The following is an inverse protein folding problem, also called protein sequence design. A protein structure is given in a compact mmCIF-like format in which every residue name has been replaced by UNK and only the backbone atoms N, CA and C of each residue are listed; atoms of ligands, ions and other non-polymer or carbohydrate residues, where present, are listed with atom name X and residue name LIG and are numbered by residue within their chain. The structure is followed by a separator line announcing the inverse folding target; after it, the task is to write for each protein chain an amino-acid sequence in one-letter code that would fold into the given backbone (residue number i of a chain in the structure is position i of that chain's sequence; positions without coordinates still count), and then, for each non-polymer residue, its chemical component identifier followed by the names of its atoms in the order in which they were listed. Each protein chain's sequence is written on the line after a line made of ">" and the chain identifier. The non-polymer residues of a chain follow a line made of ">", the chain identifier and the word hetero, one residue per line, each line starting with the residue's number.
data_IF_515349486082
#
_entry.id   IF_515349486082
#
_cell.length_a   1.000
_cell.length_b   1.000
_cell.length_c   1.000
_cell.angle_alpha   90.00
_cell.angle_beta   90.00
_cell.angle_gamma   90.00
#
_symmetry.space_group_name_H-M   'P 1'
#
loop_
_entity.id
_entity.type
_entity.pdbx_description
1 polymer ?
#
# COMPACT_ATOMS: atom_id res chain seq x y z
N UNK A 1 2.67 -49.81 -4.70
CA UNK A 1 1.87 -49.53 -3.89
C UNK A 1 2.37 -47.96 -3.18
N UNK A 2 3.60 -47.87 -2.59
CA UNK A 2 3.92 -46.30 -2.10
C UNK A 2 3.75 -45.40 -2.62
N UNK A 3 4.19 -45.49 -4.11
CA UNK A 3 4.34 -44.50 -4.90
C UNK A 3 2.73 -43.60 -5.35
N UNK A 4 1.99 -44.58 -5.56
CA UNK A 4 0.56 -44.27 -5.29
C UNK A 4 -0.32 -43.68 -4.27
N UNK A 5 -0.09 -43.96 -2.82
CA UNK A 5 -0.33 -43.38 -1.48
C UNK A 5 0.00 -42.37 -1.41
N UNK A 6 1.43 -42.33 -1.95
CA UNK A 6 2.20 -40.87 -2.04
C UNK A 6 1.38 -39.94 -3.05
N UNK A 7 1.62 -40.42 -4.35
CA UNK A 7 0.36 -39.32 -5.62
C UNK A 7 -0.94 -38.89 -4.56
N UNK A 8 -1.83 -40.06 -4.02
CA UNK A 8 -2.61 -39.42 -3.76
C UNK A 8 -2.90 -38.68 -2.44
N UNK A 9 -1.65 -38.75 -1.96
CA UNK A 9 -1.37 -37.60 -0.33
C UNK A 9 -1.74 -36.22 -1.14
N UNK A 10 -0.47 -36.46 -2.07
CA UNK A 10 -0.24 -35.07 -2.48
C UNK A 10 -1.57 -34.08 -3.99
N UNK A 11 -2.13 -34.87 -4.05
CA UNK A 11 -3.65 -34.65 -4.96
C UNK A 11 -4.23 -33.96 -4.22
N UNK A 12 -4.34 -35.12 -3.05
CA UNK A 12 -5.73 -34.73 -1.47
C UNK A 12 -5.43 -33.16 -0.65
N UNK A 13 -4.27 -33.30 -0.78
CA UNK A 13 -3.70 -31.71 -0.24
C UNK A 13 -3.62 -30.52 -1.15
N UNK A 14 -3.04 -30.88 -2.34
CA UNK A 14 -3.20 -30.30 -3.55
C UNK A 14 -4.69 -29.15 -3.88
N UNK A 15 -5.54 -29.98 -3.97
CA UNK A 15 -6.77 -29.48 -3.68
C UNK A 15 -7.20 -28.76 -2.71
N UNK A 16 -6.79 -28.99 -1.37
CA UNK A 16 -7.27 -28.38 -0.08
C UNK A 16 -6.68 -26.93 0.12
N UNK A 17 -5.30 -26.82 -0.97
CA UNK A 17 -4.50 -25.66 -0.27
C UNK A 17 -5.44 -24.79 -1.87
N UNK A 18 -5.40 -25.23 -2.81
CA UNK A 18 -5.57 -24.06 -4.21
C UNK A 18 -6.12 -23.05 -3.93
N UNK A 19 -7.76 -22.83 -3.09
CA UNK A 19 -8.07 -22.17 -2.41
C UNK A 19 -7.76 -21.47 -1.97
N UNK A 20 -6.78 -21.28 -1.08
CA UNK A 20 -6.23 -20.73 -0.46
C UNK A 20 -5.15 -20.26 -0.73
N UNK A 21 -4.33 -20.39 -1.59
CA UNK A 21 -3.16 -20.09 -2.28
C UNK A 21 -3.80 -18.63 -3.25
N UNK A 22 -4.49 -18.88 -3.93
CA UNK A 22 -5.80 -18.33 -4.70
C UNK A 22 -6.23 -17.12 -3.98
N UNK A 23 -6.76 -17.20 -3.00
CA UNK A 23 -6.94 -15.92 -1.99
C UNK A 23 -5.51 -15.75 -0.90
N UNK A 24 -5.04 -16.02 -1.27
CA UNK A 24 -3.50 -15.48 -1.09
C UNK A 24 -3.10 -14.61 -2.02
N UNK A 25 -2.76 -14.98 -3.24
CA UNK A 25 -2.52 -14.24 -4.31
C UNK A 25 -3.12 -12.83 -4.09
N UNK A 26 -4.47 -13.10 -4.27
CA UNK A 26 -5.53 -11.97 -4.18
C UNK A 26 -5.07 -11.04 -3.44
N UNK A 27 -5.28 -11.25 -1.86
CA UNK A 27 -4.54 -10.67 -1.09
C UNK A 27 -3.25 -10.00 -1.32
N UNK A 28 -1.96 -10.06 -1.50
CA UNK A 28 -1.09 -10.35 -1.94
C UNK A 28 -0.85 -9.11 -2.93
N UNK A 29 -1.80 -9.76 -3.95
CA UNK A 29 -1.92 -8.88 -5.36
C UNK A 29 -2.55 -7.33 -4.74
N UNK A 30 -3.62 -7.22 -4.08
CA UNK A 30 -4.06 -6.09 -3.40
C UNK A 30 -3.28 -5.30 -2.89
N UNK A 31 -2.55 -5.63 -2.10
CA UNK A 31 -2.43 -4.60 -0.68
C UNK A 31 -0.72 -4.51 -1.56
N UNK A 32 0.11 -5.39 -1.88
CA UNK A 32 1.65 -4.93 -2.86
C UNK A 32 1.62 -4.65 -4.41
N UNK A 33 0.33 -4.81 -5.00
CA UNK A 33 0.55 -4.46 -6.89
C UNK A 33 -0.49 -2.93 -6.66
N UNK A 34 -1.92 -3.64 -6.20
CA UNK A 34 -2.43 -2.49 -6.35
C UNK A 34 -2.75 -1.32 -6.13
N UNK A 35 -2.78 -1.73 -4.92
CA UNK A 35 -2.98 -0.11 -4.45
C UNK A 35 -2.10 0.43 -4.15
N UNK A 36 -0.86 0.33 -4.02
CA UNK A 36 1.03 1.30 -4.48
C UNK A 36 0.34 1.97 -5.87
N UNK A 37 0.25 0.90 -7.02
CA UNK A 37 0.18 1.33 -8.61
C UNK A 37 -0.95 2.18 -8.38
N UNK A 38 -2.12 2.04 -7.75
CA UNK A 38 -3.10 2.73 -8.29
C UNK A 38 -2.78 4.23 -7.73
N UNK A 39 -2.01 4.23 -6.45
CA UNK A 39 -2.18 5.47 -5.41
C UNK A 39 -0.77 6.22 -6.55
N UNK A 40 0.25 5.49 -7.40
CA UNK A 40 1.30 6.23 -7.85
C UNK A 40 0.66 6.44 -9.66
N UNK A 41 -0.14 6.14 -10.06
CA UNK A 41 -1.29 5.96 -11.09
C UNK A 41 -2.53 7.43 -11.19
N UNK A 42 -2.50 7.40 -9.93
CA UNK A 42 -3.32 8.45 -10.05
C UNK A 42 -2.77 9.89 -9.68
N UNK A 43 -1.62 9.77 -9.04
CA UNK A 43 -1.15 11.44 -8.23
C UNK A 43 0.37 11.06 -8.73
N UNK A 44 0.51 10.83 -10.16
CA UNK A 44 1.96 10.87 -10.79
C UNK A 44 2.83 12.30 -10.77
N UNK A 45 2.15 13.27 -10.94
CA UNK A 45 2.54 14.37 -10.56
C UNK A 45 3.36 14.90 -8.90
N UNK A 46 3.11 14.48 -8.16
CA UNK A 46 3.48 14.48 -6.75
C UNK A 46 4.86 13.05 -6.38
N UNK A 47 4.89 12.18 -7.08
CA UNK A 47 6.23 11.49 -7.21
C UNK A 47 7.56 12.14 -8.26
N UNK A 48 8.24 12.03 -7.29
CA UNK A 48 9.71 12.36 -7.97
C UNK A 48 10.51 10.87 -8.53
N UNK A 49 10.10 9.37 -8.72
CA UNK A 49 10.53 8.64 -9.19
C UNK A 49 9.20 7.93 -10.16
N UNK A 50 9.87 7.42 -10.80
CA UNK A 50 9.23 6.92 -12.64
C UNK A 50 8.44 5.56 -12.35
N UNK A 51 7.34 4.90 -13.06
CA UNK A 51 6.76 3.77 -13.30
C UNK A 51 7.39 2.98 -12.72
N UNK A 52 8.58 2.60 -13.36
CA UNK A 52 9.36 1.77 -13.53
C UNK A 52 10.31 1.41 -11.96
N UNK A 53 10.67 2.35 -11.39
CA UNK A 53 11.18 2.20 -10.30
C UNK A 53 10.29 1.32 -9.35
N UNK A 54 9.27 2.51 -9.14
CA UNK A 54 7.74 1.79 -8.60
C UNK A 54 7.63 0.12 -8.76
N UNK A 55 6.97 -0.44 -9.83
CA UNK A 55 7.00 -1.49 -10.13
C UNK A 55 7.89 -2.39 -9.66
N UNK A 56 9.21 -1.89 -10.20
CA UNK A 56 10.03 -3.13 -9.56
C UNK A 56 10.15 -3.39 -7.92
N UNK A 57 9.97 -2.32 -7.11
CA UNK A 57 9.76 -2.55 -5.72
C UNK A 57 8.50 -3.04 -5.27
N UNK A 58 7.32 -2.95 -5.95
CA UNK A 58 5.89 -3.54 -5.48
C UNK A 58 5.88 -5.28 -6.07
N UNK A 59 6.66 -5.68 -7.12
CA UNK A 59 6.77 -6.88 -7.61
C UNK A 59 8.05 -7.73 -6.70
N UNK A 60 8.69 -6.93 -6.13
CA UNK A 60 10.07 -8.00 -5.30
C UNK A 60 9.30 -7.98 -4.00
N UNK A 61 8.76 -7.04 -3.25
CA UNK A 61 7.83 -7.28 -2.34
C UNK A 61 6.73 -8.02 -2.48
N UNK A 62 5.90 -7.94 -3.86
CA UNK A 62 4.67 -9.26 -3.72
C UNK A 62 5.16 -10.82 -3.90
N UNK A 63 6.46 -11.06 -4.88
CA UNK A 63 7.07 -12.08 -4.91
C UNK A 63 7.44 -12.75 -3.02
N UNK A 64 7.92 -12.03 -2.17
CA UNK A 64 8.82 -12.00 -1.32
C UNK A 64 7.41 -12.42 -0.01
N UNK A 65 6.16 -12.07 -0.08
CA UNK A 65 5.46 -12.26 0.98
C UNK A 65 3.92 -12.93 0.19
N UNK A 66 4.58 -13.41 -0.69
CA UNK A 66 3.20 -14.44 -1.79
C UNK A 66 4.00 -15.80 -1.30
N UNK A 67 4.93 -15.73 -1.44
CA UNK A 67 6.15 -16.46 -1.27
C UNK A 67 6.05 -17.23 0.16
N UNK A 68 6.04 -16.47 0.79
CA UNK A 68 6.31 -16.50 2.43
C UNK A 68 4.56 -16.99 2.90
N UNK A 69 3.61 -16.27 2.08
CA UNK A 69 2.21 -17.13 2.41
C UNK A 69 1.95 -18.15 1.76
N UNK A 70 2.32 -18.67 0.23
CA UNK A 70 2.43 -20.14 0.02
C UNK A 70 3.10 -20.97 1.07
N UNK A 71 3.73 -20.68 1.55
CA UNK A 71 4.96 -21.54 2.28
C UNK A 71 4.13 -21.66 3.55
N UNK A 72 3.27 -20.78 4.30
CA UNK A 72 2.52 -21.05 5.44
C UNK A 72 1.27 -21.93 5.07
N UNK A 73 0.70 -21.30 3.78
CA UNK A 73 -0.65 -22.10 3.41
C UNK A 73 -0.24 -23.86 3.01
N UNK A 74 0.83 -23.69 2.53
CA UNK A 74 1.29 -25.70 1.89
C UNK A 74 1.66 -26.43 3.56
N UNK A 75 2.53 -25.60 4.41
CA UNK A 75 2.55 -25.63 5.79
C UNK A 75 1.25 -26.59 6.55
N UNK A 76 0.32 -25.72 6.58
CA UNK A 76 -0.81 -25.74 7.45
C UNK A 76 -1.97 -27.03 6.11
N UNK A 77 -1.71 -26.93 5.06
CA UNK A 77 -2.34 -28.46 4.18
C UNK A 77 -1.35 -29.46 4.78
N UNK A 78 0.14 -29.54 5.38
CA UNK A 78 0.46 -30.85 6.22
C UNK A 78 0.20 -31.11 6.87
N UNK A 79 -0.41 -29.77 7.69
CA UNK A 79 -0.71 -30.49 9.16
C UNK A 79 -1.94 -30.97 9.51
N UNK A 80 -2.92 -30.25 8.62
CA UNK A 80 -4.03 -30.45 8.33
C UNK A 80 -5.11 -30.31 7.42
N UNK A 81 -6.12 -31.02 6.92
CA UNK A 81 -7.37 -30.39 6.11
C UNK A 81 -8.33 -29.62 6.51
N UNK A 82 -8.85 -29.28 8.28
CA UNK A 82 -9.16 -28.70 8.55
C UNK A 82 -8.46 -27.00 9.09
N UNK A 83 -7.33 -27.65 9.50
CA UNK A 83 -6.21 -26.03 9.28
C UNK A 83 -6.01 -25.35 8.81
N UNK A 84 -5.65 -26.17 7.02
CA UNK A 84 -5.42 -25.19 5.61
C UNK A 84 -7.13 -24.80 5.48
N UNK A 85 -8.24 -25.29 5.52
CA UNK A 85 -9.76 -24.60 5.35
C UNK A 85 -9.37 -23.68 6.23
N UNK A 86 -9.17 -23.20 7.37
CA UNK A 86 -9.36 -22.32 8.55
C UNK A 86 -8.30 -20.90 7.63
N UNK A 87 -7.17 -21.42 7.37
CA UNK A 87 -6.08 -20.54 7.20
C UNK A 87 -6.94 -20.08 5.67
N UNK A 88 -7.78 -20.97 4.65
CA UNK A 88 -8.20 -19.87 3.44
C UNK A 88 -9.29 -19.47 3.51
N UNK A 89 -9.95 -19.17 4.84
CA UNK A 89 -11.26 -19.10 5.34
C UNK A 89 -10.63 -17.29 6.05
N UNK A 90 -9.39 -17.57 6.71
CA UNK A 90 -8.89 -16.34 7.04
C UNK A 90 -8.20 -15.21 6.07
N UNK A 91 -7.84 -15.75 4.93
CA UNK A 91 -7.31 -15.23 3.56
C UNK A 91 -8.61 -14.77 3.13
N UNK A 92 -9.88 -15.47 3.34
CA UNK A 92 -10.94 -14.47 2.42
C UNK A 92 -11.70 -13.49 3.14
N UNK A 93 -11.55 -14.22 4.54
CA UNK A 93 -11.37 -12.72 5.52
C UNK A 93 -10.99 -11.39 5.27
N UNK A 94 -9.70 -11.36 5.09
CA UNK A 94 -8.58 -10.15 4.76
C UNK A 94 -8.92 -9.86 3.63
N UNK A 95 -8.77 -11.10 2.44
CA UNK A 95 -9.23 -10.05 1.04
C UNK A 95 -10.44 -9.25 0.62
N UNK A 96 -11.83 -9.83 1.58
CA UNK A 96 -12.91 -8.78 1.38
C UNK A 96 -13.00 -7.73 2.53
N UNK A 97 -12.06 -7.35 3.46
CA UNK A 97 -11.55 -6.60 4.52
C UNK A 97 -10.93 -5.74 3.40
N UNK A 98 -9.92 -5.76 2.87
CA UNK A 98 -8.77 -5.27 2.14
C UNK A 98 -9.96 -4.67 1.05
N UNK A 99 -10.56 -4.91 0.41
CA UNK A 99 -11.59 -4.63 -0.63
C UNK A 99 -12.68 -3.85 0.13
N UNK A 100 -13.55 -4.10 0.74
CA UNK A 100 -13.85 -3.11 1.55
C UNK A 100 -13.76 -1.97 2.08
N UNK A 101 -12.50 -2.15 2.83
CA UNK A 101 -11.80 -1.11 3.10
C UNK A 101 -11.18 0.15 2.03
N UNK A 102 -10.44 -0.45 1.44
CA UNK A 102 -9.76 0.73 0.53
C UNK A 102 -10.94 1.56 -0.39
N UNK A 103 -12.23 0.83 -1.22
CA UNK A 103 -13.01 0.87 -1.80
C UNK A 103 -14.54 1.88 -1.53
N UNK A 104 -14.40 2.15 -0.07
CA UNK A 104 -15.67 2.07 0.93
C UNK A 104 -15.74 2.90 1.77
N UNK A 105 -14.11 2.57 2.73
CA UNK A 105 -14.03 3.42 4.37
C UNK A 105 -13.11 3.94 4.36
N UNK A 106 -12.09 3.99 3.43
CA UNK A 106 -10.66 5.08 3.58
C UNK A 106 -10.89 6.65 2.82
N UNK A 107 -12.17 6.77 2.49
CA UNK A 107 -12.82 8.30 2.19
C UNK A 107 -12.57 9.30 2.82
N UNK A 108 -13.05 8.21 4.25
CA UNK A 108 -13.45 9.46 5.91
C UNK A 108 -12.15 9.07 6.45
N UNK A 109 -11.19 8.83 5.77
CA UNK A 109 -10.21 8.78 6.86
C UNK A 109 -9.10 10.01 6.55
N UNK A 110 -8.29 10.74 7.78
CA UNK A 110 -7.78 11.35 7.55
C UNK A 110 -6.20 11.60 6.49
N UNK A 111 -6.23 12.46 5.82
CA UNK A 111 -5.51 12.97 4.93
C UNK A 111 -3.90 12.28 5.47
N UNK A 112 -2.71 11.78 4.84
CA UNK A 112 -1.64 11.55 5.22
C UNK A 112 -0.73 12.53 5.00
N UNK A 113 -0.64 13.98 4.97
CA UNK A 113 0.05 14.74 4.39
C UNK A 113 1.53 15.27 5.33
N UNK A 114 1.44 14.72 6.59
CA UNK A 114 2.61 15.22 7.73
C UNK A 114 1.74 15.61 9.09
N UNK A 115 0.57 16.44 8.77
CA UNK A 115 0.35 16.86 9.74
C UNK A 115 -0.16 15.89 10.78
N UNK A 116 -0.17 16.54 12.66
CA UNK A 116 -0.60 15.60 13.31
C UNK A 116 -2.26 15.35 13.77
N UNK A 117 -2.67 13.69 13.36
CA UNK A 117 -3.80 13.10 13.17
C UNK A 117 -4.21 12.91 14.58
N UNK A 118 -5.46 13.85 14.92
CA UNK A 118 -6.07 13.86 16.00
C UNK A 118 -6.88 12.35 16.04
N UNK A 119 -6.57 11.33 16.50
CA UNK A 119 -7.18 10.17 16.73
C UNK A 119 -8.67 9.87 16.74
N UNK A 120 -8.86 10.65 18.37
CA UNK A 120 -10.35 11.22 18.68
C UNK A 120 -11.01 11.36 18.08
N UNK A 121 -10.73 12.20 16.99
CA UNK A 121 -12.02 12.96 15.79
C UNK A 121 -12.20 11.73 14.72
N UNK A 122 -11.42 10.69 14.50
CA UNK A 122 -11.78 9.24 13.71
C UNK A 122 -12.60 8.29 14.48
N UNK A 123 -12.56 8.60 15.64
CA UNK A 123 -13.13 7.27 16.51
C UNK A 123 -14.16 6.28 16.10
N UNK A 124 -15.36 7.44 15.63
CA UNK A 124 -16.69 6.81 15.01
C UNK A 124 -16.17 5.84 13.52
N UNK A 125 -15.41 6.57 13.03
CA UNK A 125 -14.76 5.88 11.91
C UNK A 125 -14.23 4.52 12.17
N UNK A 126 -13.23 4.69 12.85
CA UNK A 126 -12.58 3.39 13.22
C UNK A 126 -13.35 2.62 13.98
N UNK A 127 -14.69 3.26 15.02
CA UNK A 127 -15.54 1.77 15.21
C UNK A 127 -15.95 0.64 14.51
N UNK A 128 -16.96 1.77 13.05
CA UNK A 128 -17.59 1.79 12.34
C UNK A 128 -16.45 0.75 11.25
N UNK A 129 -15.20 0.65 10.78
CA UNK A 129 -14.57 -0.43 10.45
C UNK A 129 -14.72 -1.53 11.01
N UNK A 130 -14.06 -1.70 12.28
CA UNK A 130 -14.12 -2.32 13.09
C UNK A 130 -15.56 -3.58 13.05
N UNK A 131 -16.29 -2.75 13.14
CA UNK A 131 -17.75 -3.13 13.20
C UNK A 131 -18.25 -4.14 11.64
N UNK A 132 -17.88 -3.36 10.41
CA UNK A 132 -17.53 -3.86 8.73
C UNK A 132 -16.87 -4.92 9.05
N UNK A 133 -15.57 -5.11 9.38
CA UNK A 133 -14.66 -6.51 9.32
C UNK A 133 -15.51 -7.40 10.63
N UNK A 134 -15.99 -7.16 11.25
CA UNK A 134 -16.46 -8.05 12.51
C UNK A 134 -17.69 -8.57 11.70
N UNK A 135 -18.40 -8.12 11.21
CA UNK A 135 -19.62 -8.39 10.06
C UNK A 135 -19.16 -9.62 8.76
N UNK A 136 -18.30 -8.87 8.23
CA UNK A 136 -17.40 -9.67 7.07
C UNK A 136 -16.73 -11.12 7.21
N UNK A 137 -15.91 -11.17 8.93
CA UNK A 137 -15.82 -12.39 9.21
C UNK A 137 -17.00 -13.67 10.07
N UNK A 138 -17.75 -12.49 10.34
CA UNK A 138 -18.91 -13.32 10.82
C UNK A 138 -19.64 -14.18 9.52
N UNK A 139 -19.88 -13.32 8.31
CA UNK A 139 -20.62 -13.61 7.20
C UNK A 139 -19.69 -15.02 5.97
N UNK A 140 -18.37 -14.62 6.69
CA UNK A 140 -17.29 -15.82 5.96
C UNK A 140 -17.61 -17.25 6.76
N UNK A 141 -17.56 -16.73 7.97
CA UNK A 141 -17.94 -18.32 9.06
C UNK A 141 -19.39 -18.96 8.87
N UNK A 142 -19.89 -17.79 8.79
CA UNK A 142 -22.02 -18.64 8.57
C UNK A 142 -22.02 -19.34 7.55
N UNK A 143 -21.28 -18.44 6.10
CA UNK A 143 -21.05 -19.45 4.78
C UNK A 143 -20.60 -20.43 4.79
N UNK A 144 -19.23 -20.88 5.29
CA UNK A 144 -18.62 -22.20 5.39
C UNK A 144 -19.08 -23.20 6.52
N UNK A 145 -19.97 -22.75 7.37
CA UNK A 145 -20.28 -23.71 8.15
C UNK A 145 -21.96 -24.46 7.13
N UNK A 146 -22.43 -23.29 6.80
CA UNK A 146 -24.00 -23.76 5.83
C UNK A 146 -23.27 -24.49 4.68
N UNK A 147 -22.23 -23.90 3.62
CA UNK A 147 -22.52 -24.77 2.52
C UNK A 147 -21.26 -25.77 2.73
N UNK A 148 -20.59 -25.91 3.66
CA UNK A 148 -19.89 -27.06 3.45
C UNK A 148 -18.41 -26.82 2.83
N UNK A 149 -17.76 -27.62 3.21
CA UNK A 149 -16.50 -27.61 2.49
C UNK A 149 -16.17 -27.32 1.46
N UNK A 150 -16.85 -27.93 0.16
CA UNK A 150 -16.15 -28.45 -0.75
C UNK A 150 -16.99 -26.91 -1.86
N UNK A 151 -18.28 -27.09 -1.31
CA UNK A 151 -19.38 -25.50 -1.90
C UNK A 151 -18.47 -24.25 -1.44
N UNK A 152 -18.05 -24.07 -0.14
CA UNK A 152 -17.33 -23.06 0.36
C UNK A 152 -15.96 -22.61 -0.30
N UNK A 153 -15.23 -23.60 -0.85
CA UNK A 153 -13.68 -23.69 -1.71
C UNK A 153 -14.06 -23.00 -2.58
N UNK A 154 -15.29 -23.64 -3.54
CA UNK A 154 -15.36 -23.21 -4.73
C UNK A 154 -15.82 -21.47 -5.00
N UNK A 155 -16.23 -21.30 -4.08
CA UNK A 155 -16.60 -19.65 -3.67
C UNK A 155 -15.30 -18.98 -3.20
N UNK A 156 -14.90 -19.44 -2.13
CA UNK A 156 -13.11 -18.68 -2.36
C UNK A 156 -12.53 -18.99 -3.37
N UNK A 157 -12.99 -19.48 -3.91
CA UNK A 157 -12.15 -19.18 -5.64
C UNK A 157 -12.46 -18.43 -6.70
N UNK A 158 -14.20 -18.58 -6.67
CA UNK A 158 -14.92 -17.64 -7.35
C UNK A 158 -14.49 -15.98 -7.46
N UNK A 159 -14.32 -15.79 -6.14
CA UNK A 159 -14.70 -14.13 -4.95
C UNK A 159 -12.96 -14.29 -5.23
N UNK A 160 -11.90 -14.84 -5.02
CA UNK A 160 -10.79 -14.39 -5.07
C UNK A 160 -10.04 -14.13 -6.41
N UNK A 161 -10.69 -14.75 -7.62
CA UNK A 161 -10.41 -14.96 -8.93
C UNK A 161 -10.93 -13.42 -9.66
N UNK A 162 -12.05 -13.57 -9.29
CA UNK A 162 -12.98 -12.75 -9.74
C UNK A 162 -12.42 -11.14 -9.15
N UNK A 163 -12.22 -10.80 -8.19
CA UNK A 163 -11.82 -9.48 -7.48
C UNK A 163 -10.45 -9.45 -8.12
N UNK A 164 -9.80 -10.47 -8.19
CA UNK A 164 -8.46 -10.22 -8.90
C UNK A 164 -7.98 -9.39 -10.31
N UNK A 165 -9.49 -10.51 -11.10
CA UNK A 165 -9.49 -10.05 -12.58
C UNK A 165 -10.17 -8.95 -12.89
N UNK A 166 -10.93 -8.54 -11.74
CA UNK A 166 -11.38 -6.72 -11.91
C UNK A 166 -10.43 -5.91 -11.63
N UNK A 167 -9.67 -6.03 -10.71
CA UNK A 167 -8.47 -5.29 -10.23
C UNK A 167 -7.54 -5.23 -11.31
N UNK A 168 -6.84 -6.22 -11.38
CA UNK A 168 -5.93 -6.57 -12.92
C UNK A 168 -6.63 -5.40 -13.76
N UNK A 169 -8.17 -5.68 -14.02
CA UNK A 169 -8.23 -4.64 -15.40
C UNK A 169 -8.29 -3.56 -14.72
N UNK A 170 -8.70 -3.00 -14.08
CA UNK A 170 -8.90 -1.74 -13.82
C UNK A 170 -7.68 -0.71 -13.32
N UNK A 171 -6.45 -1.61 -13.28
CA UNK A 171 -5.30 -1.04 -12.77
C UNK A 171 -4.44 -1.22 -14.10
N UNK A 172 -5.05 -1.81 -14.86
CA UNK A 172 -4.14 -1.60 -16.51
C UNK A 172 -4.75 -0.75 -17.31
N UNK A 173 -6.09 -0.65 -16.97
CA UNK A 173 -6.86 0.60 -17.94
C UNK A 173 -6.54 2.22 -17.20
N UNK A 174 -6.40 2.27 -15.86
CA UNK A 174 -5.79 3.45 -15.33
C UNK A 174 -4.38 4.00 -15.75
N UNK A 175 -3.96 2.79 -16.02
CA UNK A 175 -1.97 2.61 -16.29
C UNK A 175 -2.13 3.20 -17.85
N UNK A 176 -2.48 2.37 -18.77
CA UNK A 176 -2.98 3.13 -20.38
C UNK A 176 -3.63 4.12 -20.25
N UNK A 177 -4.44 4.24 -19.64
CA UNK A 177 -5.23 5.92 -19.72
C UNK A 177 -4.66 7.19 -19.27
N UNK A 178 -4.14 6.92 -18.02
CA UNK A 178 -2.79 8.14 -17.48
C UNK A 178 -1.74 8.14 -18.37
N UNK A 179 -1.16 7.13 -19.12
CA UNK A 179 -0.26 6.64 -19.36
C UNK A 179 1.11 7.51 -18.24
N UNK A 180 1.12 6.19 -17.62
CA UNK A 180 1.96 6.85 -16.36
C UNK A 180 3.31 5.82 -16.78
N UNK A 181 2.97 4.64 -17.33
CA UNK A 181 4.08 4.16 -18.01
C UNK A 181 5.26 4.71 -18.84
N UNK A 182 5.15 6.03 -19.37
CA UNK A 182 5.51 6.67 -20.61
C UNK A 182 7.09 7.71 -19.22
N UNK A 183 8.41 7.47 -20.11
CA UNK A 183 8.84 8.59 -19.01
C UNK A 183 8.93 9.81 -18.75
N UNK A 184 8.75 9.92 -17.78
CA UNK A 184 8.49 11.19 -17.84
C UNK A 184 10.05 12.74 -17.91
N UNK A 185 9.91 13.65 -19.18
CA UNK A 185 11.19 14.58 -18.50
C UNK A 185 10.66 15.14 -17.66
N UNK A 186 10.72 15.16 -16.19
CA UNK A 186 10.46 15.94 -15.35
C UNK A 186 12.08 16.50 -14.57
N UNK A 187 11.86 17.99 -14.92
CA UNK A 187 12.99 18.64 -14.68
C UNK A 187 13.20 18.92 -13.03
N UNK A 188 13.52 17.72 -12.07
CA UNK A 188 13.84 17.95 -10.97
C UNK A 188 15.38 18.58 -10.46
N UNK A 189 15.00 19.64 -9.84
CA UNK A 189 16.49 20.05 -9.36
C UNK A 189 17.93 18.64 -9.13
N UNK A 190 19.05 18.73 -9.87
CA UNK A 190 19.40 18.02 -9.80
C UNK A 190 20.73 18.49 -8.54
N UNK A 191 20.89 17.27 -7.32
CA UNK A 191 22.27 17.32 -6.54
C UNK A 191 22.99 17.81 -7.39
N UNK A 192 23.29 17.22 -9.12
CA UNK A 192 24.95 17.08 -9.51
C UNK A 192 25.03 19.19 -9.63
N UNK A 193 25.81 19.57 -8.81
CA UNK A 193 26.55 20.80 -8.97
C UNK A 193 26.09 21.89 -8.11
N UNK A 194 25.03 21.17 -6.72
CA UNK A 194 24.87 21.73 -5.74
C UNK A 194 25.78 22.41 -4.71
N UNK A 195 26.81 22.48 -5.17
CA UNK A 195 28.34 22.87 -4.49
C UNK A 195 29.34 23.51 -5.15
N UNK A 196 28.79 23.47 -6.71
CA UNK A 196 29.66 24.08 -7.73
C UNK A 196 29.19 25.59 -8.27
N UNK A 197 29.64 26.53 -7.30
CA UNK A 197 28.95 27.47 -7.24
C UNK A 197 30.33 28.82 -8.57
N UNK A 198 29.77 29.18 -9.08
CA UNK A 198 30.39 30.23 -10.43
C UNK A 198 31.35 31.42 -9.46
N UNK A 199 32.61 31.38 -10.07
CA UNK A 199 33.35 32.40 -9.72
C UNK A 199 33.07 33.89 -10.22
N UNK A 200 32.05 34.31 -10.79
CA UNK A 200 31.29 35.67 -11.13
C UNK A 200 30.36 36.17 -10.68
N UNK A 201 29.01 35.19 -10.95
CA UNK A 201 27.78 35.80 -9.55
C UNK A 201 27.23 34.75 -9.61
N UNK A 202 26.41 34.19 -8.63
CA UNK A 202 25.96 33.13 -8.25
C UNK A 202 24.11 33.78 -7.20
N UNK A 203 23.26 33.53 -7.73
CA UNK A 203 21.97 33.62 -7.11
C UNK A 203 21.49 32.69 -6.31
N UNK A 204 21.41 32.52 -5.12
CA UNK A 204 20.81 31.58 -4.44
C UNK A 204 19.61 31.79 -3.64
N UNK A 205 18.82 30.78 -3.91
CA UNK A 205 17.49 31.06 -2.99
C UNK A 205 17.33 29.92 -2.14
N UNK A 206 16.99 30.33 -0.88
CA UNK A 206 17.10 29.67 0.46
C UNK A 206 15.61 29.66 0.91
N UNK A 207 14.60 28.18 0.50
CA UNK A 207 13.26 28.29 0.97
C UNK A 207 13.70 27.16 2.03
N UNK A 208 13.59 28.12 3.13
CA UNK A 208 13.06 27.88 4.71
C UNK A 208 11.73 27.43 5.24
N UNK A 209 11.49 26.11 5.34
CA UNK A 209 10.13 25.56 6.01
C UNK A 209 10.63 25.43 7.36
N UNK A 210 9.31 25.62 8.41
CA UNK A 210 8.75 25.74 9.31
C UNK A 210 10.12 26.55 10.61
N UNK A 211 10.40 27.31 10.14
CA UNK A 211 11.25 28.88 10.57
C UNK A 211 10.97 29.26 11.95
N UNK A 212 11.34 29.13 12.74
CA UNK A 212 10.57 29.65 14.33
C UNK A 212 11.19 31.37 14.37
N UNK A 213 10.31 32.25 14.05
CA UNK A 213 10.59 33.62 14.34
C UNK A 213 11.85 33.86 15.54
N UNK A 214 11.38 33.35 16.81
CA UNK A 214 12.23 33.20 17.76
C UNK A 214 14.11 32.58 17.58
N UNK A 215 13.98 31.25 17.05
CA UNK A 215 15.04 30.93 16.93
C UNK A 215 15.80 31.57 15.09
N UNK A 216 15.38 32.02 14.58
CA UNK A 216 15.71 32.88 13.72
C UNK A 216 16.41 34.29 14.58
N UNK A 217 15.87 35.49 15.00
CA UNK A 217 15.82 36.28 16.02
C UNK A 217 17.34 36.07 16.74
N UNK A 218 17.35 34.89 17.53
CA UNK A 218 18.09 34.33 18.23
C UNK A 218 19.71 34.30 17.25
N UNK A 219 19.50 33.24 16.03
CA UNK A 219 20.47 33.44 15.02
C UNK A 219 21.28 34.95 14.79
N UNK A 220 20.29 35.97 14.62
CA UNK A 220 20.47 36.87 13.77
C UNK A 220 21.28 38.21 14.68
N UNK A 221 20.85 37.64 15.97
CA UNK A 221 21.27 38.51 17.11
C UNK A 221 22.92 37.69 17.61
N UNK A 222 23.14 36.37 17.11
CA UNK A 222 24.35 35.62 17.90
C UNK A 222 25.73 36.26 16.91
N UNK A 223 25.46 36.80 15.85
CA UNK A 223 26.75 37.57 15.12
C UNK A 223 26.38 38.89 14.33
N UNK A 224 26.76 39.96 14.35
CA UNK A 224 26.98 41.28 14.00
C UNK A 224 26.59 41.25 12.24
N UNK A 225 28.08 40.20 11.71
CA UNK A 225 28.20 39.61 10.30
C UNK A 225 26.72 39.35 9.93
N UNK A 226 25.72 39.04 10.64
CA UNK A 226 24.78 38.25 9.95
C UNK A 226 23.85 39.81 9.15
N UNK A 227 23.44 40.89 10.89
CA UNK A 227 22.80 41.86 9.92
C UNK A 227 23.44 42.73 9.30
N UNK A 228 24.90 42.60 9.07
CA UNK A 228 25.44 43.83 8.17
C UNK A 228 25.88 43.61 6.68
N UNK A 229 25.40 42.12 6.54
CA UNK A 229 25.31 41.62 5.49
C UNK A 229 24.57 41.75 4.67
N UNK A 230 23.11 41.69 5.28
CA UNK A 230 21.73 41.50 4.46
C UNK A 230 21.13 42.70 4.50
N UNK A 231 20.44 42.82 3.56
CA UNK A 231 19.62 44.04 2.97
C UNK A 231 18.22 43.49 2.66
N UNK A 232 17.23 43.38 3.65
CA UNK A 232 15.73 42.67 3.14
C UNK A 232 14.74 43.98 2.81
N UNK A 233 13.92 43.95 2.67
CA UNK A 233 13.20 44.65 2.25
C UNK A 233 11.34 44.45 2.82
N UNK A 234 11.49 43.54 3.31
CA UNK A 234 10.31 42.71 3.68
C UNK A 234 10.43 41.53 4.88
N UNK A 235 10.30 41.76 6.06
CA UNK A 235 9.54 39.98 6.41
C UNK A 235 9.20 40.24 6.60
N UNK A 236 7.44 39.60 6.26
CA UNK A 236 5.89 39.15 6.45
C UNK A 236 5.97 37.69 7.02
N UNK A 237 6.13 37.71 8.21
CA UNK A 237 5.01 36.27 8.86
C UNK A 237 3.65 36.46 9.10
N UNK A 238 3.41 34.90 8.44
CA UNK A 238 2.07 35.07 8.70
C UNK A 238 1.69 35.13 9.82
N UNK A 239 0.75 35.82 9.91
CA UNK A 239 0.38 35.90 11.77
C UNK A 239 -1.07 34.98 11.91
N UNK A 240 -1.36 34.37 12.19
CA UNK A 240 -2.54 33.13 12.81
C UNK A 240 -2.71 34.18 13.69
#
# INVERSE_FOLDING_TARGET
>A
MKKEKWKTFVTDRWKVAAPGLLAAFAVCFIFFIYAPLELYVTNQTEFWFDFYKILKAVLQNFALFFGLNVLGILLAACISKVFCRFVTAAELVVLLTLYVQGNFLVNHMPPFDGTEIVWEDYRGENIKTAIVCILIAAAVVTVAKLLGAKRFQGICMAVSAGLSGILMITLVTMTVTTGAYRERTTYYALENGQYRLSQDQNFLVLLLDAVDAKTFEEVMDSDPAYTETVSYTHLTLPTN
#
